data_IF_699095105102
#
_entry.id   IF_699095105102
#
_cell.length_a   1.000
_cell.length_b   1.000
_cell.length_c   1.000
_cell.angle_alpha   90.00
_cell.angle_beta   90.00
_cell.angle_gamma   90.00
#
_symmetry.space_group_name_H-M   'P 1'
#
loop_
_entity.id
_entity.type
_entity.pdbx_description
1 polymer ?
#
# COMPACT_ATOMS: atom_id res chain seq x y z
N UNK A 1 -2.83 0.01 37.44
CA UNK A 1 -3.71 -0.07 36.46
C UNK A 1 -2.50 -0.93 34.74
N UNK A 2 -3.43 -1.48 34.43
CA UNK A 2 -2.65 -2.31 33.46
C UNK A 2 -3.12 -1.51 31.91
N UNK A 3 -2.11 -1.23 30.78
CA UNK A 3 -2.45 -0.88 29.79
C UNK A 3 -2.94 -2.09 28.78
N UNK A 4 -3.70 -1.55 28.29
CA UNK A 4 -4.34 -2.44 27.20
C UNK A 4 -3.81 -3.24 25.98
N UNK A 5 -2.89 -4.32 25.89
CA UNK A 5 -2.42 -5.27 24.75
C UNK A 5 -3.36 -6.41 23.78
N UNK A 6 -3.61 -6.12 22.39
CA UNK A 6 -3.69 -7.16 21.98
C UNK A 6 -3.37 -8.51 22.17
N UNK A 7 -4.30 -9.16 22.08
CA UNK A 7 -4.23 -10.67 22.02
C UNK A 7 -3.81 -11.32 20.49
N UNK A 8 -3.97 -12.37 19.64
CA UNK A 8 -4.41 -12.91 18.84
C UNK A 8 -5.78 -13.14 18.71
N UNK A 9 -6.28 -13.24 19.47
CA UNK A 9 -7.71 -13.44 19.62
C UNK A 9 -8.72 -12.49 20.00
N UNK A 10 -8.20 -11.34 20.02
CA UNK A 10 -9.05 -9.84 19.82
C UNK A 10 -8.92 -9.45 18.62
N UNK A 11 -8.06 -9.59 17.46
CA UNK A 11 -8.16 -9.06 16.24
C UNK A 11 -8.92 -9.95 15.19
N UNK A 12 -9.84 -8.80 14.58
CA UNK A 12 -10.89 -9.18 13.21
C UNK A 12 -10.25 -8.58 12.87
N UNK A 13 -9.83 -8.78 11.21
CA UNK A 13 -9.70 -8.27 9.76
C UNK A 13 -10.62 -8.29 9.22
N UNK A 14 -10.94 -6.74 8.95
CA UNK A 14 -11.67 -6.33 7.73
C UNK A 14 -10.98 -6.26 6.74
N UNK A 15 -11.96 -6.16 5.13
CA UNK A 15 -11.44 -6.31 3.77
C UNK A 15 -11.97 -4.87 3.72
N UNK A 16 -11.01 -4.35 2.71
CA UNK A 16 -11.12 -2.36 2.44
C UNK A 16 -10.49 -2.51 1.26
N UNK A 17 -11.50 -1.55 -0.04
CA UNK A 17 -11.03 -1.31 -0.95
C UNK A 17 -10.69 0.05 -1.17
N UNK A 18 -10.17 0.96 -1.79
CA UNK A 18 -9.18 1.94 -1.99
C UNK A 18 -9.67 2.42 -3.68
N UNK A 19 -10.15 3.30 -4.08
CA UNK A 19 -10.60 3.64 -5.61
C UNK A 19 -9.11 5.07 -5.37
N UNK A 20 -7.77 4.32 -6.42
CA UNK A 20 -6.80 5.44 -6.61
C UNK A 20 -7.67 6.23 -7.99
N UNK A 21 -8.43 6.35 -8.33
CA UNK A 21 -8.75 6.89 -9.94
C UNK A 21 -8.40 8.41 -9.02
N UNK A 22 -8.02 9.08 -9.64
CA UNK A 22 -7.74 10.93 -9.57
C UNK A 22 -7.14 11.08 -8.40
N UNK A 23 -7.19 10.68 -7.37
CA UNK A 23 -6.51 10.52 -5.97
C UNK A 23 -4.69 10.75 -6.10
N UNK A 24 -4.58 11.77 -5.15
CA UNK A 24 -2.99 11.67 -5.43
C UNK A 24 -1.81 10.49 -4.45
N UNK A 25 -1.29 10.25 -5.31
CA UNK A 25 -0.48 8.85 -4.88
C UNK A 25 -0.25 9.23 -3.28
N UNK A 26 0.82 10.01 -3.41
CA UNK A 26 1.02 10.45 -1.55
C UNK A 26 -0.39 9.57 -0.56
N UNK A 27 -1.52 10.69 -0.74
CA UNK A 27 -2.60 10.65 0.16
C UNK A 27 -3.38 8.57 0.00
N UNK A 28 -3.07 8.27 -0.87
CA UNK A 28 -3.29 6.74 -1.33
C UNK A 28 -2.81 5.96 -0.42
N UNK A 29 -1.52 5.62 -0.71
CA UNK A 29 -0.53 5.52 0.14
C UNK A 29 -0.36 5.45 1.57
N UNK A 30 -0.77 6.61 2.10
CA UNK A 30 -0.89 7.23 3.32
C UNK A 30 -2.21 6.48 4.17
N UNK A 31 -2.94 6.40 3.51
CA UNK A 31 -4.74 5.66 3.84
C UNK A 31 -4.23 3.93 3.59
N UNK A 32 -3.36 3.96 3.00
CA UNK A 32 -3.60 2.18 2.74
C UNK A 32 -2.79 1.84 4.13
N UNK A 33 -1.33 2.50 4.15
CA UNK A 33 -0.21 1.86 5.32
C UNK A 33 -0.72 2.29 6.76
N UNK A 34 -1.98 3.11 6.96
CA UNK A 34 -2.33 3.80 7.94
C UNK A 34 -3.06 2.10 8.20
N UNK A 35 -4.09 1.56 7.42
CA UNK A 35 -4.99 0.67 7.53
C UNK A 35 -4.30 -1.15 7.87
N UNK A 36 -3.27 -0.95 7.19
CA UNK A 36 -2.28 -2.04 7.14
C UNK A 36 -1.52 -2.07 8.18
N UNK A 37 -1.30 -1.25 8.83
CA UNK A 37 -0.90 -0.97 10.39
C UNK A 37 -1.57 -0.99 11.32
N UNK A 38 -2.96 -0.80 10.99
CA UNK A 38 -4.03 -0.65 12.44
C UNK A 38 -3.77 0.50 12.83
N UNK A 39 -3.56 1.62 12.71
CA UNK A 39 -3.41 2.33 13.50
C UNK A 39 -4.51 3.11 12.94
N UNK A 40 -5.71 3.11 12.76
CA UNK A 40 -7.38 3.21 12.74
C UNK A 40 -7.73 2.85 13.45
N UNK A 41 -7.42 1.76 14.06
CA UNK A 41 -8.07 0.86 15.36
C UNK A 41 -7.96 1.19 16.82
N UNK A 42 -9.09 0.69 17.64
CA UNK A 42 -8.57 1.54 19.45
C UNK A 42 -7.49 0.38 19.66
N UNK A 43 -7.55 -0.86 18.93
CA UNK A 43 -6.92 -1.83 20.09
C UNK A 43 -5.27 -1.67 19.52
N UNK A 44 -5.18 -1.12 18.62
CA UNK A 44 -3.59 -1.06 17.90
C UNK A 44 -2.40 -1.32 18.91
N UNK A 45 -1.61 -2.50 18.71
CA UNK A 45 -0.70 -2.90 19.37
C UNK A 45 0.60 -2.27 18.54
N UNK A 46 1.54 -1.73 19.43
CA UNK A 46 3.09 -1.55 18.16
C UNK A 46 3.84 -3.18 17.77
N UNK A 47 3.55 -3.77 18.57
CA UNK A 47 3.99 -5.16 18.45
C UNK A 47 3.43 -6.24 17.84
N UNK A 48 2.46 -5.60 17.50
CA UNK A 48 1.10 -6.71 16.70
C UNK A 48 0.63 -6.50 15.43
N UNK A 49 0.23 -7.37 14.51
CA UNK A 49 -0.32 -7.05 13.44
C UNK A 49 -1.60 -6.87 13.44
N UNK A 50 -2.57 -5.92 14.11
CA UNK A 50 -3.79 -5.49 14.28
C UNK A 50 -4.38 -4.85 13.01
N UNK A 51 -3.80 -4.66 11.87
CA UNK A 51 -4.08 -3.89 10.70
C UNK A 51 -5.37 -4.87 9.69
N UNK A 52 -5.88 -4.43 8.94
CA UNK A 52 -6.56 -5.02 8.28
C UNK A 52 -6.10 -5.31 6.31
N UNK A 53 -6.60 -5.71 5.76
CA UNK A 53 -6.51 -6.02 4.07
C UNK A 53 -6.75 -4.90 3.64
N UNK A 54 -6.22 -4.45 2.80
CA UNK A 54 -6.60 -3.65 1.57
C UNK A 54 -6.52 -3.75 0.04
N UNK A 55 -7.34 -3.19 -0.56
CA UNK A 55 -7.14 -4.00 -1.95
C UNK A 55 -7.19 -2.52 -2.74
N UNK A 56 -6.71 -1.86 -3.72
CA UNK A 56 -6.20 -0.72 -3.85
C UNK A 56 -6.76 -1.06 -5.78
N UNK A 57 -7.45 -0.40 -6.36
CA UNK A 57 -8.08 -0.44 -7.80
C UNK A 57 -7.98 1.00 -8.42
N UNK A 58 -7.77 0.68 -9.55
CA UNK A 58 -7.96 1.74 -10.45
C UNK A 58 -5.96 2.64 -10.50
N UNK A 59 -5.04 1.77 -9.82
CA UNK A 59 -3.80 2.15 -10.17
C UNK A 59 -2.88 2.52 -10.90
N UNK A 60 -3.89 2.52 -12.34
CA UNK A 60 -3.27 3.14 -13.56
C UNK A 60 -3.62 3.94 -13.44
N UNK A 61 -4.28 5.03 -12.88
CA UNK A 61 -5.08 5.93 -13.03
C UNK A 61 -4.72 7.01 -11.90
N UNK A 62 -4.09 6.96 -11.10
CA UNK A 62 -3.68 7.68 -9.85
C UNK A 62 -3.02 8.96 -10.03
N UNK A 63 -3.30 9.64 -9.66
CA UNK A 63 -2.79 11.31 -9.68
C UNK A 63 -1.35 11.53 -8.86
N UNK A 64 -0.51 12.22 -10.14
CA UNK A 64 0.71 12.39 -9.85
C UNK A 64 1.00 14.17 -9.59
N UNK A 65 1.55 14.90 -8.62
CA UNK A 65 1.96 16.36 -8.63
C UNK A 65 3.08 17.30 -9.71
N UNK A 66 2.93 18.27 -10.51
CA UNK A 66 4.20 18.69 -10.95
C UNK A 66 4.35 18.07 -12.12
N UNK A 67 5.69 17.32 -12.28
CA UNK A 67 6.61 17.03 -13.20
C UNK A 67 6.68 15.82 -12.78
N UNK A 68 6.50 14.98 -11.99
CA UNK A 68 6.21 13.73 -11.40
C UNK A 68 6.70 12.78 -12.73
N UNK A 69 5.76 12.51 -13.19
CA UNK A 69 5.44 11.54 -14.03
C UNK A 69 6.98 11.68 -15.27
N UNK A 70 7.54 12.81 -15.61
CA UNK A 70 8.85 12.55 -16.06
C UNK A 70 9.81 12.61 -14.91
N UNK A 71 10.01 13.71 -14.05
CA UNK A 71 11.23 13.35 -13.76
C UNK A 71 11.59 12.47 -12.41
N UNK A 72 10.36 11.74 -12.42
CA UNK A 72 10.27 10.94 -11.00
C UNK A 72 10.95 9.45 -11.43
N UNK A 73 12.20 9.45 -11.13
CA UNK A 73 13.13 7.72 -11.41
C UNK A 73 12.41 6.76 -9.93
N UNK A 74 12.52 6.05 -11.08
CA UNK A 74 12.36 4.38 -9.56
C UNK A 74 14.29 3.38 -9.69
N UNK A 75 15.53 3.80 -9.16
CA UNK A 75 16.01 3.18 -9.45
C UNK A 75 16.33 1.68 -8.92
N UNK A 76 17.05 1.01 -9.66
CA UNK A 76 17.43 -0.65 -9.53
C UNK A 76 18.62 -0.95 -9.54
N UNK A 77 19.56 -1.40 -8.31
CA UNK A 77 20.49 -1.87 -8.83
C UNK A 77 20.85 -3.32 -8.17
N UNK A 78 21.34 -3.92 -8.95
CA UNK A 78 21.80 -5.96 -8.99
C UNK A 78 23.06 -5.71 -7.88
N UNK A 79 24.02 -4.84 -7.61
CA UNK A 79 25.29 -5.66 -7.44
C UNK A 79 26.28 -5.57 -7.71
N UNK A 80 25.76 -5.70 -9.56
CA UNK A 80 27.01 -5.60 -10.15
C UNK A 80 27.22 -4.50 -11.13
N UNK A 81 28.78 -4.36 -11.50
CA UNK A 81 29.01 -2.97 -12.28
C UNK A 81 28.56 -2.55 -13.33
N UNK A 82 28.01 -1.59 -13.55
CA UNK A 82 27.06 -1.15 -14.70
C UNK A 82 25.55 -1.38 -14.66
N UNK A 83 25.02 -2.30 -13.86
CA UNK A 83 23.86 -2.68 -13.49
C UNK A 83 22.53 -1.65 -12.84
N UNK A 84 22.86 -0.22 -12.83
CA UNK A 84 21.89 0.36 -12.39
C UNK A 84 21.13 0.38 -13.42
N UNK A 85 19.98 0.21 -12.76
CA UNK A 85 18.78 0.43 -14.04
C UNK A 85 18.13 2.01 -13.78
N UNK A 86 17.06 2.81 -14.56
CA UNK A 86 16.52 3.56 -14.19
C UNK A 86 15.41 3.74 -14.81
N UNK A 87 14.00 3.51 -14.39
CA UNK A 87 12.87 3.84 -14.86
C UNK A 87 11.83 5.15 -14.91
N UNK A 88 11.32 5.94 -15.25
CA UNK A 88 10.50 7.06 -15.05
C UNK A 88 9.19 6.62 -14.67
N UNK A 89 8.60 7.09 -13.77
CA UNK A 89 7.30 6.74 -13.68
C UNK A 89 6.00 6.96 -14.17
N UNK A 90 6.26 7.70 -15.65
CA UNK A 90 5.11 7.36 -17.02
C UNK A 90 5.71 5.82 -17.81
N UNK A 91 6.90 5.51 -17.46
CA UNK A 91 7.43 4.05 -17.99
C UNK A 91 6.71 3.11 -16.89
N UNK A 92 6.84 2.95 -16.12
CA UNK A 92 5.90 2.12 -14.82
C UNK A 92 4.75 2.37 -15.18
N UNK A 93 4.26 3.23 -15.17
CA UNK A 93 2.69 3.60 -15.75
C UNK A 93 2.25 2.72 -16.73
N UNK A 94 2.80 3.09 -17.79
CA UNK A 94 2.99 1.78 -18.88
C UNK A 94 3.04 0.39 -19.17
N UNK A 95 4.18 0.04 -17.72
CA UNK A 95 4.32 -1.48 -17.81
C UNK A 95 3.73 -1.84 -16.80
N UNK A 96 3.73 -1.51 -15.66
CA UNK A 96 3.25 -2.38 -14.14
C UNK A 96 3.05 -1.22 -13.18
N UNK A 97 1.64 -0.67 -13.82
CA UNK A 97 1.34 0.60 -12.96
C UNK A 97 1.01 0.17 -11.48
N UNK A 98 0.75 -1.14 -10.96
CA UNK A 98 0.54 -1.83 -9.52
C UNK A 98 1.80 -1.04 -9.12
N UNK A 99 2.84 -0.79 -9.49
CA UNK A 99 4.37 -1.09 -8.66
C UNK A 99 4.65 0.13 -7.89
N UNK A 100 3.91 1.70 -8.89
CA UNK A 100 3.99 2.96 -8.37
C UNK A 100 3.31 2.59 -7.09
N UNK A 101 1.59 2.01 -6.92
CA UNK A 101 1.28 2.28 -5.56
C UNK A 101 2.38 1.32 -4.07
N UNK A 102 2.90 0.28 -4.83
CA UNK A 102 3.46 -1.40 -4.13
C UNK A 102 4.56 -0.26 -3.36
N UNK A 103 5.50 0.50 -4.24
CA UNK A 103 6.47 0.92 -3.85
C UNK A 103 6.43 2.28 -3.24
N UNK A 104 5.00 3.23 -3.47
CA UNK A 104 4.91 4.19 -2.25
C UNK A 104 4.51 3.74 -1.21
N UNK A 105 3.87 2.61 -0.81
CA UNK A 105 3.18 1.66 0.31
C UNK A 105 4.33 1.65 1.27
N UNK A 106 5.24 0.69 0.30
CA UNK A 106 6.59 -0.23 0.88
C UNK A 106 7.45 0.91 2.00
N UNK A 107 7.66 2.05 1.02
CA UNK A 107 8.68 3.26 1.81
C UNK A 107 7.71 3.36 3.02
N UNK A 108 6.47 3.69 3.48
CA UNK A 108 5.90 3.76 4.41
C UNK A 108 5.34 3.11 5.32
N UNK A 109 6.15 1.52 5.04
CA UNK A 109 5.84 1.09 6.36
C UNK A 109 7.05 0.33 7.19
N UNK A 110 6.73 0.05 8.19
CA UNK A 110 7.77 -0.32 8.75
C UNK A 110 8.86 -1.20 8.59
N UNK A 111 10.12 -1.45 8.66
CA UNK A 111 11.11 -2.02 7.64
C UNK A 111 11.32 -3.69 8.27
N UNK A 112 11.23 -4.22 9.51
CA UNK A 112 11.05 -4.84 10.11
C UNK A 112 10.37 -6.40 9.65
N UNK A 113 10.44 -7.51 10.67
CA UNK A 113 9.58 -8.91 10.08
C UNK A 113 8.46 -8.27 10.03
N UNK A 114 7.91 -7.87 11.44
CA UNK A 114 6.02 -7.24 11.14
C UNK A 114 6.12 -6.26 10.11
N UNK A 115 7.03 -5.49 9.66
CA UNK A 115 6.12 -4.51 8.55
C UNK A 115 5.94 -5.38 7.61
N UNK A 116 7.25 -6.64 7.25
CA UNK A 116 6.73 -7.35 6.09
C UNK A 116 5.50 -8.07 6.01
N UNK A 117 5.36 -8.68 6.97
CA UNK A 117 3.47 -9.39 6.95
C UNK A 117 2.45 -8.55 7.05
N UNK A 118 2.64 -7.10 7.31
CA UNK A 118 1.82 -6.05 7.56
C UNK A 118 1.27 -5.81 5.78
N UNK A 119 2.54 -5.62 5.01
CA UNK A 119 2.69 -5.53 3.84
C UNK A 119 2.02 -6.29 2.64
N UNK A 120 1.99 -7.80 3.10
CA UNK A 120 1.42 -9.01 2.52
C UNK A 120 0.06 -8.83 2.41
N UNK A 121 -0.76 -7.69 3.06
CA UNK A 121 -1.88 -7.84 3.21
C UNK A 121 -2.29 -6.83 2.33
N UNK A 122 -1.44 -5.83 1.55
CA UNK A 122 -1.77 -5.04 0.07
C UNK A 122 -2.06 -6.09 -0.69
N UNK A 123 -2.78 -5.60 -1.88
CA UNK A 123 -3.25 -6.51 -2.43
C UNK A 123 -3.42 -4.94 -3.69
N UNK A 124 -2.63 -4.78 -4.62
CA UNK A 124 -2.96 -3.90 -6.31
C UNK A 124 -3.64 -3.98 -7.26
N UNK A 125 -4.44 -3.39 -7.91
CA UNK A 125 -4.71 -3.75 -9.21
C UNK A 125 -4.88 -2.64 -10.05
N UNK A 126 -4.48 -2.78 -11.42
CA UNK A 126 -4.29 -1.76 -12.58
C UNK A 126 -5.75 -1.42 -12.95
N UNK A 127 -6.74 -2.28 -13.06
CA UNK A 127 -7.70 -1.78 -13.23
C UNK A 127 -9.06 -1.70 -12.03
N UNK A 128 -10.37 -1.45 -12.79
CA UNK A 128 -11.08 -1.21 -11.60
C UNK A 128 -11.66 -2.51 -11.06
N UNK A 129 -10.86 -3.93 -11.30
CA UNK A 129 -11.51 -4.92 -10.77
C UNK A 129 -10.43 -5.92 -9.68
N UNK A 130 -11.02 -6.53 -8.99
CA UNK A 130 -10.76 -6.86 -8.52
C UNK A 130 -11.12 -8.59 -7.88
N UNK A 131 -10.08 -9.68 -7.31
CA UNK A 131 -11.17 -10.92 -7.61
C UNK A 131 -11.03 -11.31 -6.25
N UNK A 132 -11.32 -10.19 -5.33
CA UNK A 132 -11.88 -10.16 -3.82
C UNK A 132 -13.38 -10.07 -3.70
N UNK A 133 -14.39 -10.12 -4.39
CA UNK A 133 -15.60 -10.29 -3.99
C UNK A 133 -16.34 -11.42 -3.20
N UNK A 134 -15.79 -12.55 -2.46
CA UNK A 134 -15.79 -13.10 -1.54
C UNK A 134 -15.47 -12.94 -0.13
N UNK A 135 -14.65 -12.13 -0.21
CA UNK A 135 -14.06 -10.99 0.90
C UNK A 135 -15.33 -10.18 1.44
N UNK A 136 -16.09 -9.73 0.10
CA UNK A 136 -17.02 -8.66 0.84
C UNK A 136 -16.65 -7.29 1.19
N UNK A 137 -15.20 -6.81 0.75
CA UNK A 137 -14.47 -5.71 1.03
C UNK A 137 -15.50 -4.31 1.13
N UNK A 138 -15.07 -3.84 2.36
CA UNK A 138 -15.66 -2.15 2.38
C UNK A 138 -15.24 -0.99 1.34
N UNK A 139 -16.15 -0.33 1.14
CA UNK A 139 -15.51 1.03 0.30
C UNK A 139 -14.80 1.73 0.94
N UNK A 140 -13.74 2.01 1.07
CA UNK A 140 -12.50 3.22 2.11
C UNK A 140 -12.91 4.70 1.70
N UNK A 141 -13.19 5.55 1.96
CA UNK A 141 -13.32 7.08 1.53
C UNK A 141 -12.62 7.71 2.54
N UNK A 142 -11.95 8.69 2.19
CA UNK A 142 -10.89 9.83 2.59
C UNK A 142 -10.86 10.96 1.92
#
# INVERSE_FOLDING_TARGET
MKSFTAKPSDIDRKWFVIDAEGRTLGKVAVEAAMILRGKKKPIYTPHMDTGDYVVVVNAEKVAVSGKKETDKVYKRYSGYPGSLREVTLGEMRAKKPEEIIIHAVKGMMPKGRLGRQMFKKLKVYAGPEHPHAAQQPEEWNF
#
